data_IF_315570959603
#
_entry.id   IF_315570959603
#
_cell.length_a   1.000
_cell.length_b   1.000
_cell.length_c   1.000
_cell.angle_alpha   90.00
_cell.angle_beta   90.00
_cell.angle_gamma   90.00
#
_symmetry.space_group_name_H-M   'P 1'
#
loop_
_entity.id
_entity.type
_entity.pdbx_description
1 polymer ?
2 non-polymer ?
3 non-polymer ?
4 water ?
#
# COMPACT_ATOMS: atom_id res chain seq x y z
N UNK A 6 6.31 -14.30 21.96
CA UNK A 6 5.73 -13.31 22.86
C UNK A 6 4.61 -12.53 22.18
N UNK A 7 4.86 -12.11 20.93
CA UNK A 7 3.88 -11.27 20.23
C UNK A 7 2.61 -12.04 19.90
N UNK A 8 2.69 -13.37 19.78
CA UNK A 8 1.50 -14.15 19.46
C UNK A 8 0.53 -14.22 20.62
N UNK A 9 0.99 -14.01 21.86
CA UNK A 9 0.08 -14.02 23.01
C UNK A 9 -0.92 -12.88 22.98
N UNK A 10 -0.71 -11.88 22.12
CA UNK A 10 -1.69 -10.84 21.90
C UNK A 10 -2.78 -11.25 20.91
N UNK A 11 -2.58 -12.35 20.19
CA UNK A 11 -3.53 -12.80 19.19
C UNK A 11 -4.51 -13.79 19.79
N UNK A 12 -5.74 -13.74 19.29
CA UNK A 12 -6.76 -14.70 19.68
C UNK A 12 -6.58 -15.99 18.90
N UNK A 13 -6.61 -17.12 19.58
CA UNK A 13 -6.58 -18.42 18.93
C UNK A 13 -8.03 -18.81 18.61
N UNK A 14 -8.32 -19.01 17.33
CA UNK A 14 -9.67 -19.28 16.86
C UNK A 14 -9.80 -20.76 16.58
N UNK A 15 -10.94 -21.35 16.96
CA UNK A 15 -11.13 -22.77 16.69
C UNK A 15 -11.56 -22.96 15.23
N UNK A 16 -11.05 -24.00 14.57
CA UNK A 16 -11.41 -24.20 13.15
C UNK A 16 -12.90 -24.31 12.89
N UNK A 17 -13.68 -24.80 13.85
CA UNK A 17 -15.13 -24.90 13.67
C UNK A 17 -15.81 -23.55 13.54
N UNK A 18 -15.13 -22.46 13.89
CA UNK A 18 -15.70 -21.12 13.78
C UNK A 18 -15.43 -20.47 12.44
N UNK A 19 -14.74 -21.16 11.52
CA UNK A 19 -14.23 -20.58 10.29
C UNK A 19 -14.70 -21.42 9.11
N UNK A 20 -15.32 -20.78 8.13
CA UNK A 20 -15.67 -21.43 6.87
C UNK A 20 -14.99 -20.68 5.74
N UNK A 21 -14.15 -21.39 4.98
CA UNK A 21 -13.58 -20.83 3.77
C UNK A 21 -14.58 -20.99 2.64
N UNK A 22 -14.79 -19.92 1.87
CA UNK A 22 -15.83 -19.91 0.86
C UNK A 22 -15.31 -19.72 -0.56
N UNK A 23 -14.38 -18.81 -0.78
CA UNK A 23 -13.95 -18.47 -2.13
C UNK A 23 -12.50 -18.04 -2.10
N UNK A 24 -11.72 -18.51 -3.07
CA UNK A 24 -10.31 -18.14 -3.17
C UNK A 24 -10.20 -16.76 -3.78
N UNK A 25 -9.49 -15.87 -3.09
CA UNK A 25 -9.25 -14.51 -3.58
C UNK A 25 -7.77 -14.22 -3.81
N UNK A 26 -6.87 -15.06 -3.31
CA UNK A 26 -5.45 -14.95 -3.57
C UNK A 26 -4.85 -16.33 -3.46
N UNK A 27 -3.69 -16.52 -4.08
CA UNK A 27 -3.11 -17.85 -4.08
C UNK A 27 -1.62 -17.78 -4.32
N UNK A 28 -0.91 -18.76 -3.75
CA UNK A 28 0.51 -18.92 -3.95
C UNK A 28 0.88 -20.39 -3.88
N UNK A 29 2.17 -20.71 -3.75
CA UNK A 29 2.56 -22.11 -3.73
C UNK A 29 2.32 -22.78 -2.39
N UNK A 30 2.44 -22.03 -1.28
CA UNK A 30 2.38 -22.61 0.05
C UNK A 30 1.12 -22.25 0.82
N UNK A 31 0.11 -21.71 0.15
CA UNK A 31 -1.14 -21.37 0.79
C UNK A 31 -1.97 -20.48 -0.10
N UNK A 32 -3.20 -20.22 0.36
CA UNK A 32 -4.14 -19.39 -0.37
C UNK A 32 -4.74 -18.37 0.59
N UNK A 33 -5.39 -17.36 0.00
CA UNK A 33 -6.20 -16.41 0.73
C UNK A 33 -7.65 -16.61 0.31
N UNK A 34 -8.54 -16.70 1.29
CA UNK A 34 -9.95 -16.96 1.05
C UNK A 34 -10.80 -15.84 1.64
N UNK A 35 -11.92 -15.58 1.00
CA UNK A 35 -13.03 -14.94 1.68
C UNK A 35 -13.81 -16.01 2.41
N UNK A 36 -14.27 -15.70 3.62
CA UNK A 36 -15.01 -16.67 4.40
C UNK A 36 -15.82 -15.98 5.47
N UNK A 37 -16.31 -16.79 6.40
CA UNK A 37 -17.12 -16.29 7.50
C UNK A 37 -16.54 -16.77 8.82
N UNK A 38 -16.69 -15.94 9.84
CA UNK A 38 -16.21 -16.23 11.18
C UNK A 38 -17.39 -16.17 12.15
N UNK A 39 -17.55 -17.22 12.95
CA UNK A 39 -18.68 -17.36 13.87
C UNK A 39 -18.10 -17.53 15.27
N UNK A 40 -18.03 -16.44 16.01
CA UNK A 40 -17.51 -16.49 17.39
C UNK A 40 -18.50 -17.20 18.32
N UNK A 44 -23.36 -12.52 18.07
CA UNK A 44 -23.60 -11.93 16.76
C UNK A 44 -23.63 -13.02 15.69
N UNK A 45 -24.22 -12.71 14.54
CA UNK A 45 -24.16 -13.59 13.39
C UNK A 45 -22.72 -13.73 12.91
N UNK A 46 -22.51 -14.59 11.92
CA UNK A 46 -21.22 -14.74 11.29
C UNK A 46 -20.81 -13.42 10.64
N UNK A 47 -19.52 -13.11 10.71
CA UNK A 47 -18.97 -11.90 10.08
C UNK A 47 -18.06 -12.32 8.93
N UNK A 48 -18.00 -11.57 7.83
CA UNK A 48 -17.07 -11.91 6.76
C UNK A 48 -15.64 -11.65 7.19
N UNK A 49 -14.73 -12.51 6.72
CA UNK A 49 -13.32 -12.41 7.07
C UNK A 49 -12.50 -12.83 5.86
N UNK A 50 -11.23 -12.43 5.86
CA UNK A 50 -10.25 -13.02 4.97
C UNK A 50 -9.41 -14.01 5.75
N UNK A 51 -9.00 -15.08 5.07
CA UNK A 51 -8.36 -16.22 5.70
C UNK A 51 -7.16 -16.60 4.86
N UNK A 52 -5.97 -16.54 5.43
CA UNK A 52 -4.75 -16.94 4.74
C UNK A 52 -4.25 -18.23 5.38
N UNK A 53 -3.92 -19.22 4.57
CA UNK A 53 -3.51 -20.52 5.05
C UNK A 53 -2.04 -20.80 4.75
N UNK A 54 -1.48 -21.73 5.51
CA UNK A 54 -0.12 -22.23 5.32
C UNK A 54 -0.19 -23.75 5.26
N UNK A 55 0.22 -24.31 4.13
CA UNK A 55 0.02 -25.74 3.85
C UNK A 55 1.05 -26.60 4.57
N UNK A 56 0.65 -27.84 4.86
CA UNK A 56 1.51 -28.77 5.58
C UNK A 56 2.81 -29.02 4.84
N UNK A 57 3.86 -29.36 5.59
CA UNK A 57 5.20 -29.44 5.06
C UNK A 57 5.98 -28.16 5.13
N UNK A 58 5.37 -27.09 5.66
CA UNK A 58 6.07 -25.81 5.74
C UNK A 58 7.34 -25.96 6.57
N UNK A 59 8.34 -25.13 6.24
CA UNK A 59 9.59 -25.12 6.97
C UNK A 59 9.48 -24.27 8.24
N UNK A 60 10.51 -24.36 9.08
CA UNK A 60 10.59 -23.51 10.26
C UNK A 60 10.58 -22.04 9.87
N UNK A 61 11.36 -21.67 8.86
CA UNK A 61 11.37 -20.28 8.41
C UNK A 61 9.99 -19.85 7.92
N UNK A 62 9.31 -20.70 7.16
CA UNK A 62 7.97 -20.35 6.69
C UNK A 62 7.01 -20.15 7.85
N UNK A 63 7.08 -21.01 8.87
CA UNK A 63 6.20 -20.86 10.03
C UNK A 63 6.50 -19.56 10.77
N UNK A 64 7.78 -19.27 10.98
CA UNK A 64 8.18 -18.03 11.65
C UNK A 64 7.74 -16.81 10.84
N UNK A 65 7.94 -16.85 9.52
CA UNK A 65 7.50 -15.73 8.68
C UNK A 65 5.98 -15.59 8.68
N UNK A 66 5.26 -16.71 8.59
CA UNK A 66 3.81 -16.68 8.47
C UNK A 66 3.16 -16.17 9.75
N UNK A 67 3.48 -16.79 10.87
CA UNK A 67 2.96 -16.31 12.14
C UNK A 67 3.53 -14.96 12.53
N UNK A 68 4.71 -14.62 12.02
CA UNK A 68 5.29 -13.31 12.27
C UNK A 68 4.46 -12.19 11.69
N UNK A 69 3.83 -12.41 10.53
CA UNK A 69 2.95 -11.39 9.99
C UNK A 69 1.80 -11.12 10.95
N UNK A 70 1.20 -12.20 11.49
CA UNK A 70 0.13 -12.03 12.47
C UNK A 70 0.64 -11.38 13.74
N UNK A 71 1.83 -11.76 14.20
CA UNK A 71 2.39 -11.15 15.40
C UNK A 71 2.59 -9.66 15.25
N UNK A 72 3.05 -9.23 14.07
CA UNK A 72 3.23 -7.80 13.82
C UNK A 72 1.88 -7.10 13.78
N UNK A 73 0.93 -7.66 13.02
CA UNK A 73 -0.38 -7.02 12.88
C UNK A 73 -1.11 -6.93 14.21
N UNK A 74 -0.92 -7.91 15.09
CA UNK A 74 -1.56 -7.86 16.40
C UNK A 74 -1.03 -6.75 17.30
N UNK A 75 0.10 -6.15 16.95
CA UNK A 75 0.62 -5.03 17.72
C UNK A 75 0.00 -3.70 17.33
N UNK A 76 -0.80 -3.66 16.26
CA UNK A 76 -1.31 -2.42 15.70
C UNK A 76 -2.80 -2.30 15.93
N UNK A 77 -3.26 -1.08 16.16
CA UNK A 77 -4.68 -0.77 16.29
C UNK A 77 -4.91 0.59 15.65
N UNK A 78 -5.27 0.59 14.37
CA UNK A 78 -5.45 1.85 13.65
C UNK A 78 -6.43 1.63 12.52
N UNK A 79 -7.27 2.64 12.28
CA UNK A 79 -8.30 2.60 11.24
C UNK A 79 -7.74 2.24 9.87
N UNK A 80 -6.50 2.64 9.56
CA UNK A 80 -5.95 2.45 8.23
C UNK A 80 -4.92 1.33 8.17
N UNK A 81 -4.97 0.40 9.11
CA UNK A 81 -4.11 -0.78 9.15
C UNK A 81 -5.02 -1.98 9.26
N UNK A 82 -4.82 -2.99 8.41
CA UNK A 82 -5.68 -4.17 8.43
C UNK A 82 -5.74 -4.77 9.83
N UNK A 83 -6.97 -5.04 10.29
CA UNK A 83 -7.21 -5.57 11.62
C UNK A 83 -7.14 -7.10 11.63
N UNK A 84 -6.40 -7.64 12.60
CA UNK A 84 -6.29 -9.07 12.81
C UNK A 84 -7.44 -9.54 13.69
N UNK A 85 -8.15 -10.58 13.25
CA UNK A 85 -9.15 -11.22 14.08
C UNK A 85 -8.54 -12.31 14.96
N UNK A 86 -7.61 -13.07 14.42
CA UNK A 86 -6.97 -14.12 15.19
C UNK A 86 -6.24 -15.09 14.28
N UNK A 87 -5.76 -16.16 14.90
CA UNK A 87 -4.98 -17.17 14.19
C UNK A 87 -5.47 -18.56 14.57
N UNK A 88 -5.28 -19.49 13.66
CA UNK A 88 -5.37 -20.92 13.97
C UNK A 88 -3.95 -21.45 13.88
N UNK A 89 -3.37 -21.78 15.03
CA UNK A 89 -2.04 -22.37 15.08
C UNK A 89 -2.03 -23.75 15.71
N UNK A 90 -3.01 -24.08 16.55
CA UNK A 90 -3.08 -25.39 17.21
C UNK A 90 -3.58 -26.49 16.29
N UNK A 91 -4.10 -26.15 15.11
CA UNK A 91 -4.59 -27.12 14.16
C UNK A 91 -3.98 -26.82 12.80
N UNK A 92 -4.01 -27.82 11.93
CA UNK A 92 -3.45 -27.68 10.59
C UNK A 92 -4.57 -27.84 9.57
N UNK A 93 -4.54 -27.03 8.49
CA UNK A 93 -3.52 -26.03 8.17
C UNK A 93 -3.64 -24.80 9.06
N UNK A 94 -2.51 -24.13 9.31
CA UNK A 94 -2.56 -22.92 10.10
C UNK A 94 -3.18 -21.79 9.29
N UNK A 95 -3.80 -20.84 10.00
CA UNK A 95 -4.47 -19.76 9.31
C UNK A 95 -4.29 -18.45 10.07
N UNK A 96 -4.33 -17.37 9.30
CA UNK A 96 -4.45 -16.01 9.84
C UNK A 96 -5.77 -15.46 9.33
N UNK A 97 -6.56 -14.86 10.22
CA UNK A 97 -7.90 -14.37 9.92
C UNK A 97 -7.94 -12.88 10.19
N UNK A 98 -8.36 -12.11 9.19
CA UNK A 98 -8.44 -10.66 9.31
C UNK A 98 -9.82 -10.20 8.87
N UNK A 99 -10.08 -8.91 9.08
CA UNK A 99 -11.25 -8.30 8.47
C UNK A 99 -11.21 -8.50 6.96
N UNK A 100 -12.39 -8.54 6.34
CA UNK A 100 -12.51 -8.74 4.91
C UNK A 100 -12.69 -7.41 4.23
N UNK A 101 -11.77 -7.08 3.32
CA UNK A 101 -11.83 -5.82 2.57
C UNK A 101 -12.55 -6.09 1.26
N UNK A 102 -13.76 -5.56 1.12
CA UNK A 102 -14.65 -6.02 0.06
C UNK A 102 -14.18 -5.65 -1.33
N UNK A 103 -13.38 -4.59 -1.48
CA UNK A 103 -12.96 -4.12 -2.80
C UNK A 103 -11.54 -4.53 -3.18
N UNK A 104 -10.87 -5.32 -2.33
CA UNK A 104 -9.59 -5.89 -2.71
C UNK A 104 -8.46 -4.87 -2.81
N UNK A 105 -7.48 -5.23 -3.63
CA UNK A 105 -6.25 -4.46 -3.76
C UNK A 105 -6.51 -3.16 -4.50
N UNK A 106 -5.89 -2.08 -4.02
CA UNK A 106 -6.17 -0.75 -4.53
C UNK A 106 -5.75 -0.61 -6.00
N UNK A 107 -4.64 -1.22 -6.40
CA UNK A 107 -4.18 -1.06 -7.79
C UNK A 107 -5.19 -1.64 -8.77
N UNK A 108 -5.65 -2.86 -8.53
CA UNK A 108 -6.62 -3.49 -9.40
C UNK A 108 -7.96 -2.78 -9.33
N UNK A 109 -8.36 -2.37 -8.12
CA UNK A 109 -9.61 -1.66 -7.94
C UNK A 109 -9.64 -0.40 -8.79
N UNK A 110 -8.60 0.43 -8.71
CA UNK A 110 -8.60 1.67 -9.48
C UNK A 110 -8.63 1.40 -10.98
N UNK A 111 -7.91 0.37 -11.44
CA UNK A 111 -7.88 0.08 -12.87
C UNK A 111 -9.23 -0.40 -13.35
N UNK A 112 -9.99 -1.04 -12.49
CA UNK A 112 -11.34 -1.50 -12.82
C UNK A 112 -12.40 -0.44 -12.63
N UNK A 113 -12.06 0.71 -12.06
CA UNK A 113 -13.00 1.78 -11.75
C UNK A 113 -12.53 3.10 -12.35
N UNK A 114 -11.84 3.03 -13.48
CA UNK A 114 -11.16 4.20 -14.03
C UNK A 114 -12.15 5.34 -14.25
N UNK A 115 -11.85 6.50 -13.66
CA UNK A 115 -12.69 7.68 -13.83
C UNK A 115 -13.94 7.73 -12.98
N UNK A 116 -14.13 6.79 -12.06
CA UNK A 116 -15.42 6.69 -11.36
C UNK A 116 -15.48 7.47 -10.06
N UNK A 117 -14.38 8.06 -9.60
CA UNK A 117 -14.38 8.75 -8.32
C UNK A 117 -14.13 10.24 -8.50
N UNK A 118 -14.51 11.01 -7.49
CA UNK A 118 -14.16 12.41 -7.52
C UNK A 118 -12.72 12.61 -7.05
N UNK A 119 -12.16 13.75 -7.42
CA UNK A 119 -10.82 14.09 -6.93
C UNK A 119 -10.79 14.08 -5.41
N UNK A 120 -11.85 14.56 -4.77
CA UNK A 120 -11.89 14.57 -3.31
C UNK A 120 -11.85 13.16 -2.76
N UNK A 121 -12.57 12.22 -3.39
CA UNK A 121 -12.51 10.82 -2.97
C UNK A 121 -11.10 10.26 -3.10
N UNK A 122 -10.43 10.52 -4.23
CA UNK A 122 -9.07 10.03 -4.41
C UNK A 122 -8.13 10.59 -3.36
N UNK A 123 -8.23 11.90 -3.08
CA UNK A 123 -7.37 12.49 -2.06
C UNK A 123 -7.69 11.92 -0.68
N UNK A 124 -8.96 11.65 -0.41
CA UNK A 124 -9.31 11.00 0.85
C UNK A 124 -8.68 9.63 1.00
N UNK A 125 -8.57 8.88 -0.10
CA UNK A 125 -7.89 7.59 -0.02
C UNK A 125 -6.42 7.77 0.33
N UNK A 126 -5.78 8.81 -0.22
CA UNK A 126 -4.39 9.08 0.10
C UNK A 126 -4.22 9.51 1.54
N UNK A 127 -5.16 10.30 2.07
CA UNK A 127 -5.05 10.69 3.48
C UNK A 127 -5.13 9.48 4.40
N UNK A 128 -6.00 8.52 4.08
CA UNK A 128 -6.08 7.32 4.89
C UNK A 128 -4.80 6.52 4.85
N UNK A 129 -4.24 6.34 3.64
CA UNK A 129 -2.98 5.62 3.52
C UNK A 129 -1.89 6.33 4.32
N UNK A 130 -1.83 7.66 4.19
CA UNK A 130 -0.82 8.43 4.90
C UNK A 130 -0.97 8.31 6.41
N UNK A 131 -2.21 8.28 6.90
CA UNK A 131 -2.43 8.14 8.33
C UNK A 131 -1.97 6.77 8.81
N UNK A 132 -2.27 5.72 8.06
CA UNK A 132 -1.75 4.41 8.41
C UNK A 132 -0.23 4.38 8.42
N UNK A 133 0.38 4.99 7.42
CA UNK A 133 1.84 5.02 7.34
C UNK A 133 2.46 5.85 8.45
N UNK A 134 1.84 6.97 8.83
CA UNK A 134 2.35 7.74 9.96
C UNK A 134 2.36 6.88 11.21
N UNK A 135 1.28 6.15 11.43
CA UNK A 135 1.19 5.26 12.58
C UNK A 135 2.30 4.22 12.55
N UNK A 136 2.48 3.54 11.41
CA UNK A 136 3.53 2.53 11.30
C UNK A 136 4.89 3.14 11.58
N UNK A 137 5.19 4.28 10.94
CA UNK A 137 6.49 4.92 11.15
C UNK A 137 6.70 5.25 12.62
N UNK A 138 5.68 5.79 13.27
CA UNK A 138 5.84 6.16 14.67
C UNK A 138 5.90 4.95 15.59
N UNK A 139 5.35 3.81 15.16
CA UNK A 139 5.51 2.55 15.86
C UNK A 139 6.83 1.87 15.52
N UNK A 140 7.71 2.56 14.80
CA UNK A 140 9.04 2.04 14.44
C UNK A 140 8.96 0.85 13.48
N UNK A 141 7.99 0.90 12.57
CA UNK A 141 7.81 -0.15 11.57
C UNK A 141 8.03 0.45 10.20
N UNK A 142 9.07 -0.03 9.52
CA UNK A 142 9.39 0.36 8.14
C UNK A 142 8.75 -0.67 7.22
N UNK A 143 7.93 -0.21 6.30
CA UNK A 143 7.14 -1.15 5.50
C UNK A 143 7.98 -1.84 4.43
N UNK A 144 8.78 -1.07 3.70
CA UNK A 144 9.68 -1.52 2.62
C UNK A 144 9.01 -1.85 1.30
N UNK A 145 7.69 -2.03 1.29
CA UNK A 145 7.01 -2.48 0.08
C UNK A 145 5.71 -1.72 -0.10
N UNK A 146 5.71 -0.43 0.17
CA UNK A 146 4.49 0.35 0.04
C UNK A 146 4.22 0.60 -1.44
N UNK A 147 3.02 0.24 -1.88
CA UNK A 147 2.59 0.30 -3.28
C UNK A 147 1.09 0.08 -3.26
N UNK A 148 0.40 0.53 -4.30
CA UNK A 148 -1.04 0.36 -4.33
C UNK A 148 -1.45 -1.10 -4.27
N UNK A 149 -0.62 -2.00 -4.81
CA UNK A 149 -0.93 -3.42 -4.74
C UNK A 149 -0.95 -3.95 -3.31
N UNK A 150 -0.36 -3.24 -2.36
CA UNK A 150 -0.33 -3.67 -0.97
C UNK A 150 -1.23 -2.83 -0.07
N UNK A 151 -2.19 -2.14 -0.65
CA UNK A 151 -3.25 -1.43 0.07
C UNK A 151 -4.55 -2.14 -0.27
N UNK A 152 -5.40 -2.30 0.72
CA UNK A 152 -6.70 -2.93 0.53
C UNK A 152 -7.81 -1.89 0.75
N UNK A 153 -8.95 -2.11 0.11
CA UNK A 153 -10.03 -1.13 0.09
C UNK A 153 -11.33 -1.79 0.55
N UNK A 154 -12.07 -1.14 1.45
CA UNK A 154 -13.35 -1.67 1.90
C UNK A 154 -14.53 -0.93 1.27
N UNK A 155 -15.74 -1.36 1.65
CA UNK A 155 -16.98 -0.83 1.10
C UNK A 155 -17.30 0.58 1.58
N UNK A 156 -16.52 1.16 2.50
CA UNK A 156 -16.58 2.57 2.81
C UNK A 156 -15.50 3.36 2.09
N UNK A 157 -14.80 2.74 1.14
CA UNK A 157 -13.69 3.36 0.43
C UNK A 157 -12.48 3.61 1.33
N UNK A 158 -12.44 3.00 2.50
CA UNK A 158 -11.31 3.16 3.40
C UNK A 158 -10.17 2.30 2.89
N UNK A 159 -8.99 2.92 2.78
CA UNK A 159 -7.77 2.25 2.38
C UNK A 159 -6.96 1.87 3.60
N UNK A 160 -6.47 0.65 3.63
CA UNK A 160 -5.71 0.15 4.76
C UNK A 160 -4.44 -0.48 4.27
N UNK A 161 -3.36 -0.20 4.97
CA UNK A 161 -2.06 -0.80 4.64
C UNK A 161 -2.09 -2.26 5.01
N UNK A 162 -1.55 -3.07 4.10
CA UNK A 162 -1.49 -4.52 4.18
C UNK A 162 -0.04 -4.95 3.94
N UNK A 163 0.21 -6.26 4.02
CA UNK A 163 1.51 -6.86 3.68
C UNK A 163 2.61 -6.59 4.71
N UNK A 164 2.57 -7.33 5.82
CA UNK A 164 3.48 -7.13 6.95
C UNK A 164 4.40 -8.31 7.14
N UNK A 165 5.56 -8.05 7.72
CA UNK A 165 6.48 -9.12 8.03
C UNK A 165 7.91 -8.63 7.92
N UNK A 166 8.83 -9.58 8.02
CA UNK A 166 10.24 -9.27 7.83
C UNK A 166 10.65 -9.65 6.42
N UNK A 167 11.50 -10.67 6.27
CA UNK A 167 11.97 -11.02 4.94
C UNK A 167 10.85 -11.45 4.00
N UNK A 168 9.72 -11.92 4.53
CA UNK A 168 8.66 -12.41 3.67
C UNK A 168 8.07 -11.32 2.79
N UNK A 169 8.17 -10.05 3.20
CA UNK A 169 7.52 -8.98 2.45
C UNK A 169 8.11 -8.86 1.06
N UNK A 170 9.42 -8.63 0.97
CA UNK A 170 10.04 -8.53 -0.35
C UNK A 170 10.23 -9.88 -1.02
N UNK A 171 10.34 -10.96 -0.24
CA UNK A 171 10.50 -12.29 -0.84
C UNK A 171 9.25 -12.71 -1.61
N UNK A 172 8.07 -12.41 -1.07
CA UNK A 172 6.81 -12.89 -1.65
C UNK A 172 6.28 -12.00 -2.77
N UNK A 173 6.75 -10.75 -2.88
CA UNK A 173 6.21 -9.85 -3.88
C UNK A 173 6.90 -10.09 -5.22
N UNK A 174 6.17 -10.52 -6.26
CA UNK A 174 6.83 -10.73 -7.56
C UNK A 174 7.34 -9.45 -8.20
N UNK A 175 6.82 -8.29 -7.81
CA UNK A 175 7.35 -7.02 -8.31
C UNK A 175 8.76 -6.77 -7.82
N UNK A 176 9.17 -7.38 -6.71
CA UNK A 176 10.51 -7.18 -6.18
C UNK A 176 11.47 -8.13 -6.90
N UNK A 177 12.47 -7.56 -7.56
CA UNK A 177 13.38 -8.31 -8.41
C UNK A 177 14.82 -8.13 -7.93
N UNK A 178 15.67 -9.08 -8.29
CA UNK A 178 17.05 -9.11 -7.85
C UNK A 178 17.88 -7.99 -8.48
N UNK A 186 9.93 -4.01 -5.49
CA UNK A 186 10.19 -3.53 -6.84
C UNK A 186 10.92 -2.20 -6.88
N UNK A 187 11.84 -2.18 -7.82
CA UNK A 187 12.74 -1.06 -8.01
C UNK A 187 11.97 0.25 -8.15
N UNK A 188 10.93 0.27 -8.97
CA UNK A 188 10.36 1.56 -9.33
C UNK A 188 9.46 2.17 -8.25
N UNK A 189 9.22 1.45 -7.15
CA UNK A 189 8.58 2.02 -5.97
C UNK A 189 9.58 2.40 -4.89
N UNK A 190 10.86 2.13 -5.07
CA UNK A 190 11.83 2.14 -3.97
C UNK A 190 12.74 3.37 -4.06
N UNK A 191 13.02 3.97 -2.91
CA UNK A 191 13.83 5.16 -2.88
C UNK A 191 15.28 4.87 -3.31
N UNK A 192 15.97 5.87 -3.85
CA UNK A 192 17.36 5.64 -4.30
C UNK A 192 18.28 5.05 -3.25
N UNK A 193 18.24 5.53 -2.00
CA UNK A 193 19.17 5.03 -1.00
C UNK A 193 18.88 3.58 -0.62
N UNK A 194 17.62 3.17 -0.73
CA UNK A 194 17.29 1.78 -0.43
C UNK A 194 17.83 0.87 -1.52
N UNK A 195 17.74 1.31 -2.78
CA UNK A 195 18.34 0.55 -3.88
C UNK A 195 19.86 0.56 -3.78
N UNK A 196 20.45 1.74 -3.60
CA UNK A 196 21.90 1.85 -3.76
C UNK A 196 22.66 1.25 -2.59
N UNK A 197 22.17 1.43 -1.36
CA UNK A 197 22.95 0.94 -0.22
C UNK A 197 22.12 0.24 0.84
N UNK A 198 20.90 -0.18 0.49
CA UNK A 198 20.06 -1.00 1.36
C UNK A 198 19.52 -0.24 2.57
N UNK A 199 19.41 1.08 2.47
CA UNK A 199 18.93 1.89 3.58
C UNK A 199 17.42 2.07 3.47
N UNK A 200 16.68 1.21 4.17
CA UNK A 200 15.22 1.26 4.20
C UNK A 200 14.82 1.92 5.51
N UNK A 201 14.08 3.02 5.41
CA UNK A 201 13.63 3.75 6.59
C UNK A 201 12.22 4.28 6.31
N UNK A 202 11.62 4.93 7.29
CA UNK A 202 10.36 5.60 7.01
C UNK A 202 10.48 6.65 5.93
N UNK A 203 11.68 7.22 5.73
CA UNK A 203 11.84 8.18 4.65
C UNK A 203 11.87 7.52 3.29
N UNK A 204 12.36 6.29 3.18
CA UNK A 204 12.19 5.58 1.93
C UNK A 204 10.74 5.17 1.72
N UNK A 205 10.02 4.87 2.80
CA UNK A 205 8.58 4.67 2.66
C UNK A 205 7.88 5.93 2.15
N UNK A 206 8.35 7.12 2.52
CA UNK A 206 7.75 8.35 2.01
C UNK A 206 7.92 8.44 0.49
N UNK A 207 9.12 8.10 -0.02
CA UNK A 207 9.30 8.02 -1.47
C UNK A 207 8.26 7.12 -2.09
N UNK A 208 8.10 5.92 -1.53
CA UNK A 208 7.12 4.98 -2.05
C UNK A 208 5.73 5.57 -1.98
N UNK A 209 5.41 6.28 -0.91
CA UNK A 209 4.11 6.92 -0.80
C UNK A 209 3.89 7.90 -1.94
N UNK A 210 4.91 8.66 -2.32
CA UNK A 210 4.76 9.53 -3.47
C UNK A 210 4.39 8.76 -4.73
N UNK A 211 5.00 7.58 -4.93
CA UNK A 211 4.61 6.73 -6.05
C UNK A 211 3.16 6.31 -5.91
N UNK A 212 2.73 5.93 -4.70
CA UNK A 212 1.33 5.56 -4.48
C UNK A 212 0.40 6.73 -4.81
N UNK A 213 0.78 7.96 -4.45
CA UNK A 213 -0.04 9.11 -4.82
C UNK A 213 -0.23 9.16 -6.32
N UNK A 214 0.85 8.96 -7.08
CA UNK A 214 0.77 8.96 -8.52
C UNK A 214 -0.10 7.80 -9.02
N UNK A 215 0.05 6.61 -8.43
CA UNK A 215 -0.82 5.49 -8.81
C UNK A 215 -2.29 5.83 -8.58
N UNK A 216 -2.62 6.45 -7.47
CA UNK A 216 -4.02 6.74 -7.18
C UNK A 216 -4.55 7.78 -8.15
N UNK A 217 -3.81 8.87 -8.34
CA UNK A 217 -4.33 9.95 -9.17
C UNK A 217 -4.42 9.58 -10.64
N UNK A 218 -3.69 8.56 -11.09
CA UNK A 218 -3.78 8.05 -12.45
C UNK A 218 -4.70 6.84 -12.60
N UNK A 219 -5.41 6.44 -11.55
CA UNK A 219 -6.24 5.23 -11.60
C UNK A 219 -5.43 3.98 -11.93
N UNK A 220 -4.24 3.89 -11.36
CA UNK A 220 -3.48 2.66 -11.43
C UNK A 220 -2.59 2.54 -12.64
N UNK A 221 -2.14 3.66 -13.18
CA UNK A 221 -1.13 3.58 -14.23
C UNK A 221 0.15 2.97 -13.66
N UNK A 222 0.89 2.24 -14.48
CA UNK A 222 2.13 1.63 -14.01
C UNK A 222 3.23 2.69 -13.98
N UNK A 223 3.86 2.91 -12.84
CA UNK A 223 4.90 3.96 -12.75
C UNK A 223 6.01 3.74 -13.77
N UNK A 224 6.33 4.81 -14.50
CA UNK A 224 7.39 4.85 -15.49
C UNK A 224 7.09 4.02 -16.73
N UNK A 225 5.86 3.53 -16.88
CA UNK A 225 5.43 2.85 -18.10
C UNK A 225 6.40 1.72 -18.43
N UNK A 226 6.88 1.63 -19.66
CA UNK A 226 7.66 0.48 -20.09
C UNK A 226 9.16 0.65 -19.91
N UNK A 227 9.61 1.71 -19.21
CA UNK A 227 11.03 1.79 -18.90
C UNK A 227 11.45 0.56 -18.12
N UNK A 228 12.63 0.04 -18.43
CA UNK A 228 13.19 -1.04 -17.64
C UNK A 228 13.63 -0.52 -16.28
N UNK A 229 13.90 -1.47 -15.37
CA UNK A 229 14.38 -1.07 -14.04
C UNK A 229 15.64 -0.22 -14.12
N UNK A 230 16.58 -0.60 -14.99
CA UNK A 230 17.81 0.19 -15.11
C UNK A 230 17.50 1.57 -15.65
N UNK A 231 16.61 1.65 -16.64
CA UNK A 231 16.23 2.95 -17.19
C UNK A 231 15.56 3.83 -16.14
N UNK A 232 14.74 3.24 -15.27
CA UNK A 232 14.13 4.01 -14.20
C UNK A 232 15.20 4.58 -13.27
N UNK A 233 16.13 3.73 -12.85
CA UNK A 233 17.15 4.19 -11.91
C UNK A 233 18.02 5.28 -12.54
N UNK A 234 18.36 5.12 -13.82
CA UNK A 234 19.16 6.13 -14.50
C UNK A 234 18.40 7.44 -14.62
N UNK A 235 17.11 7.36 -14.97
CA UNK A 235 16.29 8.57 -15.07
C UNK A 235 16.22 9.30 -13.73
N UNK A 236 15.97 8.56 -12.64
CA UNK A 236 15.88 9.19 -11.33
C UNK A 236 17.20 9.83 -10.95
N UNK A 237 18.30 9.13 -11.18
CA UNK A 237 19.59 9.68 -10.80
C UNK A 237 19.96 10.90 -11.62
N UNK A 238 19.44 11.01 -12.84
CA UNK A 238 19.64 12.18 -13.67
C UNK A 238 18.68 13.31 -13.36
N UNK A 239 17.74 13.11 -12.43
CA UNK A 239 16.83 14.15 -11.99
C UNK A 239 15.44 14.12 -12.59
N UNK A 240 15.15 13.14 -13.46
CA UNK A 240 13.80 12.96 -14.01
C UNK A 240 12.85 12.50 -12.92
N UNK A 241 11.59 12.93 -13.02
CA UNK A 241 10.55 12.45 -12.12
C UNK A 241 9.28 12.21 -12.93
N UNK A 242 8.38 11.42 -12.36
CA UNK A 242 7.10 11.15 -13.02
C UNK A 242 6.36 12.46 -13.32
N UNK A 243 5.71 12.56 -14.47
CA UNK A 243 5.00 13.79 -14.84
C UNK A 243 3.65 13.84 -14.13
N UNK A 244 3.00 14.98 -14.26
CA UNK A 244 1.72 15.19 -13.61
C UNK A 244 0.68 14.21 -14.15
N UNK A 245 -0.12 13.56 -13.30
CA UNK A 245 -1.31 12.87 -13.81
C UNK A 245 -2.27 13.87 -14.44
N UNK A 246 -3.17 13.34 -15.27
CA UNK A 246 -4.27 14.15 -15.78
C UNK A 246 -5.17 14.56 -14.63
N UNK A 247 -5.69 15.79 -14.71
CA UNK A 247 -6.69 16.28 -13.75
C UNK A 247 -6.22 16.20 -12.30
N UNK A 248 -4.94 16.49 -12.07
CA UNK A 248 -4.36 16.35 -10.74
C UNK A 248 -4.26 17.71 -10.08
N UNK A 249 -4.78 17.87 -8.86
CA UNK A 249 -4.60 19.12 -8.16
C UNK A 249 -3.13 19.49 -8.06
N UNK A 250 -2.84 20.78 -8.28
CA UNK A 250 -1.47 21.26 -8.18
C UNK A 250 -0.86 20.92 -6.82
N UNK A 251 -1.62 21.10 -5.73
CA UNK A 251 -1.07 20.83 -4.40
C UNK A 251 -0.67 19.37 -4.26
N UNK A 252 -1.44 18.47 -4.87
CA UNK A 252 -1.17 17.04 -4.80
C UNK A 252 0.09 16.68 -5.59
N UNK A 253 0.24 17.26 -6.79
CA UNK A 253 1.47 17.00 -7.54
C UNK A 253 2.69 17.59 -6.83
N UNK A 254 2.57 18.79 -6.27
CA UNK A 254 3.68 19.36 -5.51
C UNK A 254 4.08 18.45 -4.36
N UNK A 255 3.09 17.89 -3.66
CA UNK A 255 3.39 17.02 -2.53
C UNK A 255 4.10 15.73 -2.98
N UNK A 256 3.60 15.08 -4.04
CA UNK A 256 4.29 13.87 -4.47
C UNK A 256 5.71 14.17 -4.93
N UNK A 257 5.92 15.31 -5.61
CA UNK A 257 7.27 15.66 -6.04
C UNK A 257 8.22 15.77 -4.86
N UNK A 258 7.75 16.35 -3.74
CA UNK A 258 8.63 16.51 -2.59
C UNK A 258 8.92 15.17 -1.91
N UNK A 259 8.01 14.19 -2.05
CA UNK A 259 8.32 12.84 -1.60
C UNK A 259 9.49 12.23 -2.37
N UNK A 260 9.77 12.73 -3.59
CA UNK A 260 10.81 12.19 -4.44
C UNK A 260 12.08 13.03 -4.42
N UNK A 261 12.35 13.73 -3.33
CA UNK A 261 13.62 14.41 -3.22
C UNK A 261 14.72 13.38 -3.06
N UNK A 262 15.80 13.56 -3.82
CA UNK A 262 16.93 12.64 -3.72
C UNK A 262 17.48 12.60 -2.30
N UNK A 263 17.60 13.78 -1.68
CA UNK A 263 18.12 13.89 -0.32
C UNK A 263 17.01 13.52 0.65
N UNK A 264 17.22 12.42 1.38
CA UNK A 264 16.25 11.88 2.32
C UNK A 264 15.72 12.97 3.25
N UNK A 265 16.61 13.84 3.73
CA UNK A 265 16.24 14.83 4.74
C UNK A 265 15.28 15.89 4.22
N UNK A 266 15.19 16.07 2.90
CA UNK A 266 14.31 17.06 2.30
C UNK A 266 12.91 16.54 2.01
N UNK A 267 12.66 15.26 2.27
CA UNK A 267 11.33 14.72 2.08
C UNK A 267 10.43 15.07 3.27
N UNK A 268 9.14 15.27 3.04
CA UNK A 268 8.22 15.42 4.16
C UNK A 268 8.22 14.15 5.00
N UNK A 269 7.90 14.29 6.29
CA UNK A 269 7.55 13.13 7.08
C UNK A 269 6.09 12.80 6.85
N UNK A 270 5.68 11.60 7.24
CA UNK A 270 4.26 11.29 7.13
C UNK A 270 3.41 12.25 7.95
N UNK A 271 3.95 12.75 9.07
CA UNK A 271 3.21 13.76 9.84
C UNK A 271 2.89 14.96 8.98
N UNK A 272 3.84 15.39 8.15
CA UNK A 272 3.59 16.54 7.28
C UNK A 272 2.59 16.20 6.20
N UNK A 273 2.71 15.01 5.63
CA UNK A 273 1.80 14.57 4.57
C UNK A 273 0.36 14.53 5.07
N UNK A 274 0.14 13.90 6.23
CA UNK A 274 -1.20 13.82 6.80
C UNK A 274 -1.77 15.21 7.04
N UNK A 275 -0.95 16.10 7.60
CA UNK A 275 -1.41 17.45 7.89
C UNK A 275 -1.83 18.18 6.61
N UNK A 276 -1.00 18.11 5.57
CA UNK A 276 -1.30 18.77 4.30
C UNK A 276 -2.57 18.21 3.68
N UNK A 277 -2.66 16.87 3.60
CA UNK A 277 -3.82 16.27 2.97
C UNK A 277 -5.09 16.61 3.75
N UNK A 278 -4.99 16.64 5.08
CA UNK A 278 -6.16 16.96 5.90
C UNK A 278 -6.62 18.39 5.64
N UNK A 279 -5.68 19.31 5.50
CA UNK A 279 -6.04 20.71 5.20
C UNK A 279 -6.66 20.88 3.85
N UNK A 280 -6.13 20.17 2.85
CA UNK A 280 -6.72 20.24 1.52
C UNK A 280 -8.14 19.69 1.51
N UNK A 281 -8.37 18.57 2.20
CA UNK A 281 -9.69 17.98 2.23
C UNK A 281 -10.68 18.89 2.95
N UNK A 282 -10.24 19.55 4.01
CA UNK A 282 -11.12 20.40 4.79
C UNK A 282 -11.42 21.73 4.11
N UNK A 283 -10.61 22.12 3.12
CA UNK A 283 -10.90 23.25 2.24
C UNK A 283 -10.89 22.75 0.80
N UNK A 284 -11.89 21.97 0.40
CA UNK A 284 -11.78 21.18 -0.83
C UNK A 284 -11.71 22.00 -2.10
N UNK A 285 -12.08 23.28 -2.06
CA UNK A 285 -11.87 24.14 -3.22
C UNK A 285 -10.40 24.24 -3.58
N UNK A 286 -9.50 24.03 -2.61
CA UNK A 286 -8.07 24.03 -2.87
C UNK A 286 -7.68 23.00 -3.92
N UNK A 287 -8.48 21.95 -4.10
CA UNK A 287 -8.17 20.89 -5.03
C UNK A 287 -8.64 21.19 -6.45
N UNK A 288 -9.38 22.28 -6.66
CA UNK A 288 -9.84 22.64 -8.00
C UNK A 288 -8.74 23.26 -8.86
N UNK A 289 -7.66 23.75 -8.26
CA UNK A 289 -6.52 24.27 -9.02
C UNK A 289 -5.66 23.11 -9.48
N UNK A 290 -5.56 22.90 -10.78
CA UNK A 290 -4.93 21.71 -11.35
C UNK A 290 -3.53 22.02 -11.86
N UNK A 291 -2.61 21.08 -11.66
CA UNK A 291 -1.32 21.17 -12.31
C UNK A 291 -1.50 20.99 -13.82
N UNK A 292 -0.68 21.71 -14.59
CA UNK A 292 -0.70 21.58 -16.04
C UNK A 292 -0.34 20.16 -16.45
N UNK A 293 -1.15 19.57 -17.31
CA UNK A 293 -0.89 18.24 -17.87
C UNK A 293 -0.20 18.41 -19.21
N UNK A 294 0.99 17.82 -19.35
CA UNK A 294 1.73 17.89 -20.60
C UNK A 294 1.16 16.87 -21.58
N UNK A 295 0.40 17.31 -22.58
CA UNK A 295 -0.24 16.35 -23.49
C UNK A 295 0.80 15.68 -24.37
N UNK A 296 0.62 14.38 -24.57
CA UNK A 296 1.53 13.57 -25.36
C UNK A 296 1.03 13.35 -26.78
N UNK A 297 -0.19 13.81 -27.08
CA UNK A 297 -0.77 13.68 -28.40
C UNK A 297 -1.31 15.05 -28.81
N UNK A 298 -1.03 15.45 -30.04
CA UNK A 298 -1.52 16.70 -30.59
C UNK A 298 -2.69 16.39 -31.53
N UNK A 299 -3.86 16.94 -31.23
CA UNK A 299 -5.05 16.80 -32.07
C UNK A 299 -5.44 18.18 -32.56
N UNK A 300 -5.31 18.43 -33.86
CA UNK A 300 -5.65 19.69 -34.48
C UNK A 300 -6.92 19.53 -35.29
N UNK A 301 -7.80 20.54 -35.23
CA UNK A 301 -9.03 20.54 -36.00
C UNK A 301 -9.28 21.96 -36.50
N UNK A 302 -9.52 22.15 -37.81
CA UNK A 302 -9.78 23.46 -38.42
C UNK A 302 -11.00 24.15 -37.83
X LIG B 1 -8.23 -9.01 3.49
X LIG B 1 -7.19 -9.62 2.90
X LIG B 1 -6.04 -10.10 3.46
X LIG B 1 -12.97 -8.37 -6.40
X LIG B 1 -2.50 -11.65 6.63
X LIG B 1 -2.55 -10.33 6.22
X LIG B 1 -3.70 -9.83 5.61
X LIG B 1 -3.70 -8.49 5.22
X LIG B 1 -9.76 -9.02 -0.90
X LIG B 1 -10.80 -8.91 -1.81
X LIG B 1 -10.54 -9.23 -3.15
X LIG B 1 -8.33 -9.73 -2.61
X LIG B 1 -7.06 -10.15 -3.01
X LIG B 1 -12.76 -8.46 -3.91
X LIG B 1 -11.16 -9.74 -5.43
X LIG B 1 -13.29 -7.47 -7.52
X LIG B 1 -13.24 -8.21 -8.86
X LIG B 1 -9.96 -8.72 0.40
X LIG B 1 -9.05 -8.98 1.37
X LIG B 1 -9.24 -8.65 2.66
X LIG B 1 -7.53 -9.74 1.25
X LIG B 1 -5.93 -10.16 4.83
X LIG B 1 -4.80 -10.65 5.41
X LIG B 1 -4.75 -11.99 5.83
X LIG B 1 -3.59 -12.48 6.43
X LIG B 1 -6.08 -13.10 5.63
X LIG B 1 -5.14 -10.49 2.72
X LIG B 1 -9.32 -9.63 -3.51
X LIG B 1 -8.56 -9.42 -1.34
X LIG B 1 -11.46 -9.14 -4.12
X LIG B 1 -13.10 -7.61 -5.14
X LIG B 1 -11.60 -8.83 -6.57
X LIG B 1 -12.02 -7.87 -9.55
X LIG C 1 7.69 9.78 9.97
X LIG C 1 7.44 9.86 8.56
X LIG C 1 6.38 9.91 10.72
X LIG C 1 5.87 11.25 10.59
X LIG D 1 14.97 5.06 -7.85
X LIG D 1 16.10 4.98 -8.70
X LIG D 1 13.92 4.15 -8.49
X LIG D 1 12.69 4.31 -7.78
X LIG E 1 -13.05 0.60 8.46
X LIG E 1 -12.81 -0.52 9.32
X LIG E 1 -14.46 1.09 8.68
X LIG E 1 -14.80 1.98 7.62
#
# INVERSE_FOLDING_TARGET
>A
GDPNQAVLKFTTEIHPSCVTRQKVIGAGEFGEVYKGMLKTSSGKKEVPVAIKTLKAGYTEKQRVDFLGEAGIMGQFSHHNIIRLEGVISKYKPMMIITEYMENGALDKFLREKDGEFSVLQLVGMLRGIAAGMKYLANMNYVHRDLAARNILVNSNLVCKVSDFGLSRVLEDDPEATYTTSGGKIPIRWTAPEAISYRKFTSASDVWSFGIVMWEVMTYGERPYWELSNHEVMKAINDGFRLPTPMDCPSAIYQLMMQCWQQERARRPKFADIVSILDKLIRAPDSLKTLADFDPRVSIRLPSTSG
>B hetero
1 1N1 C1 C2 C3 N6 C7 C8 C9 C10 C11 C12 C13 C14 C15 C16 C19 C20 C21 N C N1 S N2 C4 C5 C6 CL O N3 N4 N5 C17 C18 O1
>C hetero
1 EDO C1 O1 C2 O2
>D hetero
1 EDO C1 O1 C2 O2
>E hetero
1 EDO C1 O1 C2 O2
#
